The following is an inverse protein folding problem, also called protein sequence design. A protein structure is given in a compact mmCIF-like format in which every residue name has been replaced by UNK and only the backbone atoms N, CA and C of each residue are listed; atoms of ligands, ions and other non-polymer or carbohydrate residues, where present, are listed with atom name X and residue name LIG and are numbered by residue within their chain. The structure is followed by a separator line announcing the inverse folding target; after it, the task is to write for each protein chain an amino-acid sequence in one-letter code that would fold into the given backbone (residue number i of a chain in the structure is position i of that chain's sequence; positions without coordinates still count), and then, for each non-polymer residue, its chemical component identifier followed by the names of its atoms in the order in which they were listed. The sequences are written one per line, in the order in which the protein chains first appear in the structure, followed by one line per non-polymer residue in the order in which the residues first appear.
data_IF_850563272961
#
_entry.id   IF_850563272961
#
_cell.length_a   1.000
_cell.length_b   1.000
_cell.length_c   1.000
_cell.angle_alpha   90.00
_cell.angle_beta   90.00
_cell.angle_gamma   90.00
#
_symmetry.space_group_name_H-M   'P 1'
#
loop_
_entity.id
_entity.type
_entity.pdbx_description
1 polymer ?
#
# COMPACT_ATOMS: atom_id res chain seq x y z
N UNK A 1 9.70 1.01 20.35
CA UNK A 1 8.20 1.11 20.43
C UNK A 1 7.65 2.51 19.73
N UNK A 2 8.60 3.46 19.95
CA UNK A 2 8.09 4.91 19.11
C UNK A 2 8.49 5.16 17.59
N UNK A 3 9.55 4.24 17.26
CA UNK A 3 9.87 3.78 15.62
C UNK A 3 8.94 3.11 15.05
N UNK A 4 8.36 2.09 15.79
CA UNK A 4 7.35 1.26 15.04
C UNK A 4 5.87 1.38 14.59
N UNK A 5 5.42 2.45 15.50
CA UNK A 5 4.12 3.29 15.82
C UNK A 5 4.87 4.39 14.65
N UNK A 6 5.38 5.02 14.43
CA UNK A 6 5.63 6.22 13.31
C UNK A 6 5.65 5.18 12.11
N UNK A 7 6.32 3.91 11.77
CA UNK A 7 6.58 3.13 10.23
C UNK A 7 5.06 2.85 10.21
N UNK A 8 4.05 1.99 11.28
CA UNK A 8 2.81 1.42 10.91
C UNK A 8 1.84 2.94 10.57
N UNK A 9 1.99 3.86 11.30
CA UNK A 9 1.36 5.11 10.71
C UNK A 9 1.24 5.75 9.67
N UNK A 10 2.39 5.37 8.81
CA UNK A 10 3.27 5.82 7.67
C UNK A 10 2.24 4.89 6.81
N UNK A 11 2.08 3.67 6.90
CA UNK A 11 1.61 2.45 6.36
C UNK A 11 0.61 2.68 6.45
N UNK A 12 -0.41 3.23 7.46
CA UNK A 12 -1.74 3.45 7.36
C UNK A 12 -2.00 4.68 6.60
N UNK A 13 -1.08 5.64 6.40
CA UNK A 13 -1.18 6.79 5.66
C UNK A 13 -0.95 6.43 3.81
N UNK A 14 0.12 5.76 4.10
CA UNK A 14 -0.02 5.11 2.47
C UNK A 14 -0.83 4.34 1.75
N UNK A 15 -1.88 3.46 2.77
CA UNK A 15 -2.65 2.77 2.62
C UNK A 15 -3.83 3.73 1.96
N UNK A 16 -4.20 4.73 2.33
CA UNK A 16 -5.26 5.35 2.61
C UNK A 16 -5.13 5.89 1.42
N UNK A 17 -3.81 6.67 0.49
CA UNK A 17 -3.67 7.58 -0.26
C UNK A 17 -3.35 6.62 -1.67
N UNK A 18 -2.83 5.31 -1.15
CA UNK A 18 -3.01 4.15 -2.56
C UNK A 18 -4.61 4.14 -2.79
N UNK A 19 -5.48 3.84 -1.70
CA UNK A 19 -6.38 3.64 -2.39
C UNK A 19 -7.30 4.33 -3.16
N UNK A 20 -7.05 5.49 -2.64
CA UNK A 20 -7.65 6.95 -3.22
C UNK A 20 -7.55 6.79 -4.59
N UNK A 21 -5.59 6.82 -4.92
CA UNK A 21 -5.05 6.46 -6.30
C UNK A 21 -5.71 5.31 -7.09
N UNK A 22 -5.80 4.10 -6.48
CA UNK A 22 -6.23 2.87 -7.51
C UNK A 22 -7.64 3.39 -7.58
N UNK A 23 -8.70 4.11 -6.87
CA UNK A 23 -9.86 4.15 -7.42
C UNK A 23 -9.54 5.15 -8.37
N UNK A 24 -8.76 6.37 -8.85
CA UNK A 24 -8.55 7.27 -9.82
C UNK A 24 -8.37 6.44 -10.85
N UNK A 25 -7.45 5.31 -10.98
CA UNK A 25 -6.90 4.57 -11.72
C UNK A 25 -7.99 3.81 -12.85
N UNK A 26 -8.48 3.03 -11.53
CA UNK A 26 -10.18 1.98 -11.88
C UNK A 26 -10.64 2.95 -12.55
N UNK A 27 -10.98 4.35 -12.44
CA UNK A 27 -12.14 5.13 -13.03
C UNK A 27 -11.84 5.68 -14.48
N UNK A 28 -10.22 5.50 -14.15
CA UNK A 28 -9.75 6.15 -15.47
C UNK A 28 -8.69 5.88 -16.92
N UNK A 29 -8.84 4.11 -16.14
CA UNK A 29 -8.27 3.08 -17.37
C UNK A 29 -8.56 3.35 -18.42
N UNK A 30 -8.22 3.21 -19.39
CA UNK A 30 -8.68 2.65 -20.94
C UNK A 30 -7.70 2.42 -22.12
N UNK A 31 -8.42 1.75 -23.21
CA UNK A 31 -7.61 1.23 -24.06
C UNK A 31 -7.98 -0.63 -23.74
N UNK A 32 -7.52 -1.43 -24.86
CA UNK A 32 -7.68 -2.91 -24.98
C UNK A 32 -7.90 -3.70 -23.73
N UNK A 33 -6.78 -3.45 -22.69
CA UNK A 33 -6.91 -4.22 -21.51
C UNK A 33 -7.78 -3.77 -20.38
N UNK A 34 -8.78 -2.20 -20.83
CA UNK A 34 -9.52 -2.04 -19.79
C UNK A 34 -10.21 -3.13 -18.82
N UNK A 35 -11.05 -4.13 -19.28
CA UNK A 35 -11.74 -5.05 -18.50
C UNK A 35 -10.65 -5.17 -17.68
N UNK A 36 -9.78 -6.50 -18.25
CA UNK A 36 -8.70 -6.89 -17.15
C UNK A 36 -8.25 -6.16 -16.12
N UNK A 37 -7.75 -4.45 -16.24
CA UNK A 37 -6.99 -3.70 -15.63
C UNK A 37 -8.12 -3.08 -14.48
N UNK A 38 -9.50 -2.87 -15.22
CA UNK A 38 -10.47 -1.78 -14.35
C UNK A 38 -10.83 -3.07 -13.12
N UNK A 39 -11.15 -4.16 -13.42
CA UNK A 39 -11.12 -5.73 -12.26
C UNK A 39 -10.14 -5.41 -11.42
N UNK A 40 -9.01 -5.67 -11.81
CA UNK A 40 -7.78 -6.16 -11.29
C UNK A 40 -7.16 -4.98 -10.22
N UNK A 41 -7.59 -3.89 -10.68
CA UNK A 41 -7.37 -2.55 -10.09
C UNK A 41 -8.66 -2.15 -8.75
N UNK A 42 -9.38 -3.06 -9.06
CA UNK A 42 -10.57 -3.19 -8.02
C UNK A 42 -10.37 -4.16 -6.99
N UNK A 43 -9.69 -5.55 -7.52
CA UNK A 43 -9.29 -6.59 -6.71
C UNK A 43 -8.34 -5.61 -5.54
N UNK A 44 -7.23 -4.92 -5.90
CA UNK A 44 -6.03 -4.68 -5.27
C UNK A 44 -6.79 -3.34 -4.09
N UNK A 45 -7.86 -2.34 -4.74
CA UNK A 45 -7.89 -1.46 -3.92
C UNK A 45 -9.16 -1.85 -2.74
N UNK A 46 -9.56 -3.15 -2.83
CA UNK A 46 -9.93 -3.64 -1.64
C UNK A 46 -9.62 -4.27 -0.68
N UNK A 47 -8.55 -5.12 -0.92
CA UNK A 47 -7.46 -5.75 -0.41
C UNK A 47 -6.80 -4.73 0.46
N UNK A 48 -6.32 -3.20 -0.09
CA UNK A 48 -5.71 -2.08 0.56
C UNK A 48 -6.66 -1.75 1.44
N UNK A 49 -8.11 -1.97 1.30
CA UNK A 49 -8.88 -1.20 2.05
C UNK A 49 -9.02 -1.67 3.78
N UNK A 50 -8.48 -3.47 3.72
CA UNK A 50 -8.55 -3.94 4.45
C UNK A 50 -7.34 -3.91 5.07
N UNK A 51 -6.38 -4.01 4.44
CA UNK A 51 -4.89 -3.30 4.93
C UNK A 51 -4.63 -2.17 5.79
N UNK A 52 -5.71 -1.22 5.34
CA UNK A 52 -5.46 -0.37 5.98
C UNK A 52 -6.44 -0.27 7.27
N UNK A 53 -6.94 -1.12 7.70
CA UNK A 53 -7.95 -0.88 8.76
C UNK A 53 -6.95 -2.07 9.67
N UNK A 54 -6.74 -3.01 9.24
CA UNK A 54 -5.58 -4.18 10.10
C UNK A 54 -4.69 -3.26 10.54
N UNK A 55 -3.78 -2.43 9.86
CA UNK A 55 -2.80 -1.82 10.05
C UNK A 55 -2.84 -0.90 11.28
N UNK A 56 -4.28 0.44 10.90
CA UNK A 56 -4.58 0.93 12.04
C UNK A 56 -5.39 0.02 13.22
N UNK A 57 -5.77 -1.00 13.23
CA UNK A 57 -6.35 -1.97 14.69
C UNK A 57 -5.00 -2.02 15.05
N UNK A 58 -3.65 -2.85 14.68
CA UNK A 58 -2.74 -3.37 15.03
C UNK A 58 -1.99 -2.19 15.49
N UNK A 59 -1.58 -1.12 15.27
CA UNK A 59 -1.56 0.13 15.49
C UNK A 59 -1.77 0.46 16.81
N UNK A 60 -3.43 0.30 17.18
CA UNK A 60 -4.24 0.37 18.31
C UNK A 60 -3.56 -0.43 19.49
N UNK A 61 -3.78 -1.84 18.99
CA UNK A 61 -3.43 -2.86 19.65
C UNK A 61 -2.14 -3.21 20.59
N UNK A 62 -1.21 -2.25 20.06
CA UNK A 62 0.27 -2.36 20.48
C UNK A 62 -0.07 -0.55 21.66
N UNK A 63 -1.04 -0.04 21.39
CA UNK A 63 -0.73 0.93 22.17
C UNK A 63 -0.56 2.23 21.55
N UNK A 64 -0.62 2.58 20.48
CA UNK A 64 -0.36 3.59 19.06
C UNK A 64 -1.68 4.16 19.23
N UNK A 65 -1.45 5.33 18.21
CA UNK A 65 -3.01 6.26 17.90
C UNK A 65 -2.55 6.08 16.50
N UNK A 66 -3.46 5.85 15.32
CA UNK A 66 -3.54 5.86 13.76
C UNK A 66 -4.05 7.03 13.90
N UNK A 67 -3.20 8.18 12.52
CA UNK A 67 -3.49 9.17 11.95
C UNK A 67 -5.03 8.64 11.33
N UNK A 68 -5.99 9.52 11.21
CA UNK A 68 -7.10 9.33 10.78
C UNK A 68 -7.94 10.35 10.05
N UNK A 69 -7.14 11.28 9.40
CA UNK A 69 -7.27 12.37 8.58
C UNK A 69 -6.66 12.06 7.53
N UNK A 70 -7.34 13.10 6.22
CA UNK A 70 -6.80 13.16 5.22
C UNK A 70 -5.33 13.97 4.75
N UNK A 71 -5.46 15.35 5.75
CA UNK A 71 -4.18 16.06 5.85
C UNK A 71 -3.39 15.57 6.24
N UNK A 72 -3.63 14.70 7.35
CA UNK A 72 -1.99 14.18 8.41
C UNK A 72 -1.89 12.86 7.55
N UNK A 73 -2.12 12.30 6.57
CA UNK A 73 -2.17 11.63 5.66
C UNK A 73 -0.99 11.55 4.73
N UNK A 74 -1.56 13.04 3.92
CA UNK A 74 -0.40 13.51 3.30
C UNK A 74 1.02 14.17 3.54
N UNK A 75 0.75 14.44 4.80
CA UNK A 75 1.77 14.83 5.67
C UNK A 75 3.28 13.49 5.71
N UNK A 76 2.62 12.75 5.74
CA UNK A 76 3.64 11.65 6.11
C UNK A 76 3.40 10.11 4.99
N UNK A 77 2.83 10.27 4.30
CA UNK A 77 2.69 9.17 3.18
C UNK A 77 4.06 9.13 1.94
N UNK A 78 4.39 8.29 1.77
CA UNK A 78 5.72 8.13 0.62
C UNK A 78 5.04 8.32 -0.59
N UNK A 79 4.06 8.28 -0.52
CA UNK A 79 3.04 8.09 -2.23
C UNK A 79 2.53 9.05 -2.69
N UNK A 80 2.89 9.53 -3.66
CA UNK A 80 2.21 10.82 -4.61
C UNK A 80 0.61 10.32 -4.69
N UNK A 81 -0.33 11.45 -4.52
CA UNK A 81 -1.94 11.26 -5.43
C UNK A 81 -1.58 10.84 -6.63
N UNK A 82 -2.37 10.63 -7.40
CA UNK A 82 -2.68 10.16 -8.76
C UNK A 82 -2.49 11.59 -9.47
N UNK A 83 -2.58 11.27 -10.63
CA UNK A 83 -2.53 12.56 -11.91
C UNK A 83 -3.00 12.04 -13.21
N UNK A 84 -3.56 12.93 -13.96
CA UNK A 84 -3.69 12.30 -15.16
C UNK A 84 -2.58 12.00 -15.71
N UNK A 85 -2.50 10.20 -16.32
CA UNK A 85 -1.53 9.98 -16.80
C UNK A 85 -2.07 8.74 -18.03
N UNK A 86 -1.24 8.00 -18.96
CA UNK A 86 -1.52 7.23 -19.77
C UNK A 86 -1.80 5.64 -18.86
N UNK A 87 -2.56 4.73 -19.66
CA UNK A 87 -2.81 3.31 -18.70
C UNK A 87 -1.60 2.93 -18.44
N UNK A 88 -0.48 3.16 -19.51
CA UNK A 88 0.51 1.82 -19.27
C UNK A 88 1.76 2.85 -17.90
N UNK A 89 1.45 4.22 -17.79
CA UNK A 89 2.31 5.47 -16.56
C UNK A 89 1.40 4.95 -15.23
N UNK A 90 0.33 4.76 -15.26
CA UNK A 90 -0.82 4.39 -13.96
C UNK A 90 0.16 2.75 -13.57
N UNK A 91 0.12 2.21 -14.44
CA UNK A 91 0.78 0.72 -14.40
C UNK A 91 1.86 0.74 -13.73
N UNK A 92 2.63 1.73 -14.36
CA UNK A 92 3.98 1.71 -13.59
C UNK A 92 4.16 2.17 -12.69
N UNK A 93 3.46 3.28 -12.28
CA UNK A 93 3.32 3.96 -10.85
C UNK A 93 2.67 2.93 -10.06
N UNK A 94 1.65 2.41 -10.25
CA UNK A 94 1.15 1.09 -9.51
C UNK A 94 2.18 0.39 -8.64
N UNK A 95 2.81 -0.18 -9.90
CA UNK A 95 3.97 -1.11 -9.99
C UNK A 95 5.02 -0.74 -8.84
N UNK A 96 5.67 0.72 -8.84
CA UNK A 96 6.45 1.50 -8.52
C UNK A 96 6.60 1.72 -6.87
N UNK A 97 4.87 2.17 -6.82
CA UNK A 97 4.45 2.40 -5.12
C UNK A 97 4.56 1.26 -4.50
N UNK A 98 4.04 -0.04 -5.08
CA UNK A 98 4.02 -0.90 -4.15
C UNK A 98 5.27 -1.92 -4.11
N UNK A 99 6.47 -1.64 -4.94
CA UNK A 99 8.18 -2.10 -4.31
C UNK A 99 8.04 -0.91 -3.60
N UNK A 100 7.99 0.36 -3.58
CA UNK A 100 8.11 1.48 -2.08
C UNK A 100 7.77 0.48 -1.32
N UNK A 101 6.63 0.54 -0.73
CA UNK A 101 5.46 -0.25 0.17
C UNK A 101 6.38 -1.63 0.23
N UNK A 102 7.07 -2.29 -0.44
CA UNK A 102 7.48 -3.76 0.03
C UNK A 102 9.09 -3.35 0.63
N UNK A 103 9.40 -2.30 0.06
CA UNK A 103 10.67 -1.68 1.13
C UNK A 103 10.22 -1.32 2.37
N UNK A 104 9.48 -0.62 2.58
CA UNK A 104 9.06 0.14 3.81
C UNK A 104 8.68 -1.06 4.87
N UNK A 105 7.60 -2.11 3.98
CA UNK A 105 7.39 -3.27 4.89
C UNK A 105 8.35 -4.21 5.42
N UNK A 106 9.59 -4.22 5.17
CA UNK A 106 10.87 -4.35 5.63
C UNK A 106 11.22 -3.87 6.79
N UNK A 107 11.01 -2.54 6.69
CA UNK A 107 11.00 -2.17 7.86
C UNK A 107 10.64 -2.39 9.00
N UNK A 108 9.22 -1.61 8.72
CA UNK A 108 8.41 -2.87 9.66
C UNK A 108 8.78 -3.50 10.65
N UNK A 109 9.29 -5.09 9.73
CA UNK A 109 9.25 -6.27 9.90
C UNK A 109 10.50 -5.93 10.95
N UNK A 110 11.88 -5.17 10.83
CA UNK A 110 13.31 -4.87 11.50
C UNK A 110 12.26 -4.29 12.81
N UNK A 111 11.74 -3.26 12.45
CA UNK A 111 11.96 -2.52 14.06
C UNK A 111 10.73 -3.05 14.79
N UNK A 112 9.30 -4.83 14.47
CA UNK A 112 8.85 -4.87 15.05
C UNK A 112 9.79 -6.38 16.03
N UNK A 113 11.17 -6.90 15.04
CA UNK A 113 11.54 -7.94 15.01
C UNK A 113 12.62 -7.50 16.72
N UNK A 114 12.82 -6.35 17.01
CA UNK A 114 13.85 -5.18 17.72
C UNK A 114 13.36 -4.91 19.34
N UNK A 115 11.75 -5.69 18.92
CA UNK A 115 10.67 -5.47 20.23
C UNK A 115 9.73 -6.44 20.70
N UNK A 116 10.39 -7.66 19.88
CA UNK A 116 9.71 -8.83 20.06
C UNK A 116 8.09 -8.75 19.44
N UNK A 117 7.49 -7.93 18.69
CA UNK A 117 6.23 -7.91 18.09
C UNK A 117 6.37 -9.07 16.84
N UNK A 118 6.34 -10.39 17.26
CA UNK A 118 6.21 -11.35 16.19
C UNK A 118 4.66 -11.40 15.76
N UNK A 119 3.36 -10.31 15.99
CA UNK A 119 2.30 -10.32 15.40
C UNK A 119 2.30 -9.15 14.33
N UNK A 120 3.26 -8.20 14.90
CA UNK A 120 3.14 -7.31 13.53
C UNK A 120 4.24 -7.23 12.44
N UNK A 121 5.57 -8.14 12.82
CA UNK A 121 6.12 -9.27 11.78
C UNK A 121 5.89 -10.16 10.96
N UNK A 122 4.34 -10.57 11.28
CA UNK A 122 3.91 -11.75 10.43
C UNK A 122 2.87 -11.10 9.78
N UNK A 123 2.35 -10.04 9.83
CA UNK A 123 1.12 -9.44 9.23
C UNK A 123 2.22 -8.65 8.07
N UNK A 124 2.80 -7.84 8.37
CA UNK A 124 4.06 -7.21 7.50
C UNK A 124 4.70 -8.51 6.31
N UNK A 125 5.14 -8.96 7.04
CA UNK A 125 5.43 -10.29 6.40
C UNK A 125 4.30 -11.27 4.97
N UNK A 126 3.06 -10.84 5.10
CA UNK A 126 2.05 -11.36 5.05
C UNK A 126 1.60 -10.09 3.57
N UNK A 127 1.38 -9.38 4.29
CA UNK A 127 1.15 -7.90 2.89
C UNK A 127 2.57 -7.70 2.31
N UNK A 128 3.74 -8.21 2.21
CA UNK A 128 5.02 -8.24 1.41
C UNK A 128 4.70 -9.35 0.53
N UNK A 129 3.93 -10.73 0.67
CA UNK A 129 3.68 -11.58 0.13
C UNK A 129 2.82 -11.51 -1.14
N UNK A 130 1.83 -10.71 -0.58
CA UNK A 130 0.78 -10.06 -1.49
C UNK A 130 1.09 -9.25 -2.77
N UNK A 131 1.94 -8.23 -1.86
CA UNK A 131 2.32 -7.05 -2.93
C UNK A 131 3.51 -7.61 -4.22
N UNK A 132 4.27 -8.71 -3.49
CA UNK A 132 4.99 -9.49 -4.42
C UNK A 132 4.28 -9.96 -5.66
N UNK A 133 3.24 -10.44 -6.09
CA UNK A 133 1.97 -10.86 -6.44
C UNK A 133 2.03 -9.94 -7.38
N UNK A 134 1.15 -9.11 -6.75
CA UNK A 134 0.90 -7.80 -7.76
C UNK A 134 2.01 -7.52 -8.48
N UNK A 135 3.36 -6.83 -7.44
CA UNK A 135 4.40 -6.00 -8.98
C UNK A 135 4.44 -7.38 -9.75
N UNK A 136 4.27 -8.84 -9.65
CA UNK A 136 4.83 -9.49 -10.82
C UNK A 136 3.81 -9.56 -11.14
N UNK A 137 2.44 -9.92 -11.68
CA UNK A 137 1.42 -9.67 -12.21
C UNK A 137 1.50 -8.43 -13.81
N UNK A 138 2.11 -6.93 -12.55
CA UNK A 138 2.05 -6.17 -13.39
C UNK A 138 3.51 -5.63 -14.09
N UNK A 139 4.33 -6.32 -13.50
CA UNK A 139 5.59 -6.71 -14.54
C UNK A 139 5.59 -6.75 -15.69
N UNK A 140 4.98 -8.68 -15.62
CA UNK A 140 4.59 -9.17 -16.72
C UNK A 140 3.87 -8.42 -17.64
N UNK A 141 2.87 -7.96 -17.17
CA UNK A 141 1.91 -7.04 -18.42
C UNK A 141 2.71 -6.11 -18.76
N UNK A 142 3.97 -5.29 -18.35
CA UNK A 142 4.55 -4.31 -18.81
C UNK A 142 5.89 -4.91 -20.16
N UNK A 143 5.95 -6.19 -19.90
CA UNK A 143 6.86 -7.03 -20.70
C UNK A 143 8.00 -6.72 -19.85
N UNK A 144 8.05 -6.68 -18.97
CA UNK A 144 9.31 -6.22 -17.87
C UNK A 144 9.86 -7.81 -16.98
#
# INVERSE_FOLDING_TARGET
MNKLYVALNKQVSNFSVLFTKLHHYHWYVKGPEFFSLHEHLEELYNEVNELYDEYAERLIAIGGKPISNLKGYLEVTSLNEATEESTKDMILAVSNDLKLLVTELKEVIDLADKVDDYGTADMATSTIRSFDKHIWMFTALLNK
#
